data_IF_484689185881
#
_entry.id   IF_484689185881
#
_cell.length_a   1.000
_cell.length_b   1.000
_cell.length_c   1.000
_cell.angle_alpha   90.00
_cell.angle_beta   90.00
_cell.angle_gamma   90.00
#
_symmetry.space_group_name_H-M   'P 1'
#
loop_
_entity.id
_entity.type
_entity.pdbx_description
1 polymer ?
#
# COMPACT_ATOMS: atom_id res chain seq x y z
N UNK A 1 -7.10 -2.07 0.49
CA UNK A 1 -8.05 -0.80 -0.25
C UNK A 1 -7.08 -1.38 -1.64
N UNK A 2 -7.75 -1.59 -2.95
CA UNK A 2 -7.43 -1.41 -4.34
C UNK A 2 -8.46 -0.98 -4.88
N UNK A 3 -8.18 -1.52 -6.53
CA UNK A 3 -8.78 -0.72 -7.78
C UNK A 3 -8.83 -2.35 -8.50
N UNK A 4 -7.79 -3.22 -8.28
CA UNK A 4 -7.95 -4.68 -8.79
C UNK A 4 -8.13 -5.39 -8.06
N UNK A 5 -8.88 -6.08 -8.54
CA UNK A 5 -9.81 -7.78 -8.02
C UNK A 5 -8.52 -8.91 -7.55
N UNK A 6 -7.46 -8.87 -8.77
CA UNK A 6 -6.32 -10.22 -8.43
C UNK A 6 -5.73 -9.76 -7.41
N UNK A 7 -5.36 -8.71 -7.17
CA UNK A 7 -4.34 -8.03 -6.07
C UNK A 7 -5.03 -7.98 -4.83
N UNK A 8 -6.37 -7.84 -4.56
CA UNK A 8 -7.53 -7.84 -3.65
C UNK A 8 -7.48 -9.51 -3.50
N UNK A 9 -7.36 -10.27 -3.99
CA UNK A 9 -7.36 -12.00 -3.74
C UNK A 9 -6.26 -12.07 -3.35
N UNK A 10 -4.97 -11.72 -4.06
CA UNK A 10 -3.60 -11.61 -3.46
C UNK A 10 -3.55 -11.72 -1.97
N UNK A 11 -4.11 -9.93 -1.30
CA UNK A 11 -3.93 -9.42 -0.21
C UNK A 11 -4.81 -10.61 0.33
N UNK A 12 -5.64 -11.14 0.38
CA UNK A 12 -6.71 -11.85 1.28
C UNK A 12 -6.04 -13.57 1.54
N UNK A 13 -4.96 -14.26 0.43
CA UNK A 13 -4.51 -15.50 0.39
C UNK A 13 -3.21 -14.92 1.55
N UNK A 14 -2.80 -13.90 1.55
CA UNK A 14 -1.79 -13.44 2.46
C UNK A 14 -2.24 -12.91 3.57
N UNK A 15 -3.62 -13.27 4.18
CA UNK A 15 -4.19 -13.12 5.01
C UNK A 15 -4.50 -11.71 5.65
N UNK A 16 -5.03 -10.93 4.54
CA UNK A 16 -6.10 -9.77 4.86
C UNK A 16 -7.55 -10.04 4.90
N UNK A 17 -7.63 -9.77 6.59
CA UNK A 17 -9.29 -10.05 6.93
C UNK A 17 -10.47 -9.28 6.31
N UNK A 18 -10.42 -7.71 5.44
CA UNK A 18 -10.99 -7.31 4.59
C UNK A 18 -10.50 -6.88 3.87
N UNK A 19 -11.40 -6.70 2.66
CA UNK A 19 -10.79 -6.42 1.17
C UNK A 19 -11.70 -5.04 0.66
N UNK A 20 -11.35 -4.54 0.11
CA UNK A 20 -12.56 -3.39 -0.35
C UNK A 20 -11.89 -3.06 -2.06
N UNK A 21 -13.05 -2.98 -3.16
CA UNK A 21 -12.59 -2.82 -4.78
C UNK A 21 -13.02 -0.78 -4.42
N UNK A 22 -11.84 -0.38 -4.50
CA UNK A 22 -12.20 1.30 -4.49
C UNK A 22 -12.92 1.94 -6.00
N UNK A 23 -13.07 1.13 -7.08
CA UNK A 23 -13.43 1.19 -8.05
C UNK A 23 -14.93 1.02 -8.36
N UNK A 24 -15.52 0.32 -7.11
CA UNK A 24 -16.66 -0.12 -7.35
C UNK A 24 -17.25 0.36 -5.89
N UNK A 25 -16.81 0.34 -4.53
CA UNK A 25 -17.15 1.21 -3.77
C UNK A 25 -16.41 2.50 -3.32
N UNK A 26 -17.13 3.11 -2.20
CA UNK A 26 -16.32 3.90 -1.83
C UNK A 26 -15.59 3.37 -0.06
N UNK A 27 -14.47 3.45 -0.18
CA UNK A 27 -13.94 2.02 0.65
C UNK A 27 -13.87 2.94 1.80
N UNK A 28 -13.88 4.79 2.26
CA UNK A 28 -13.83 4.79 3.56
C UNK A 28 -15.02 4.63 4.40
N UNK A 29 -16.15 5.31 3.71
CA UNK A 29 -18.11 4.74 4.43
C UNK A 29 -17.94 2.91 4.33
N UNK A 30 -17.28 2.31 3.61
CA UNK A 30 -16.97 0.07 3.37
C UNK A 30 -16.13 0.29 5.34
N UNK A 31 -14.99 0.62 5.10
CA UNK A 31 -14.24 0.15 6.08
C UNK A 31 -14.76 0.85 7.79
N UNK A 32 -15.47 2.14 7.60
CA UNK A 32 -16.28 2.57 9.19
C UNK A 32 -17.36 1.52 9.35
N UNK A 33 -18.03 1.18 8.15
CA UNK A 33 -19.19 0.73 8.70
C UNK A 33 -18.37 -1.13 8.99
N UNK A 34 -17.44 -1.50 8.43
CA UNK A 34 -17.42 -3.09 8.63
C UNK A 34 -16.16 -3.11 9.69
N UNK A 35 -15.41 -1.84 10.34
CA UNK A 35 -14.40 -2.16 10.86
C UNK A 35 -14.25 -0.78 12.28
N UNK A 36 -15.15 0.37 11.87
CA UNK A 36 -15.42 1.26 12.98
C UNK A 36 -13.86 2.70 12.21
N UNK A 37 -13.33 2.00 11.35
CA UNK A 37 -12.28 2.52 10.76
C UNK A 37 -10.97 2.24 11.55
N UNK A 38 -9.59 2.56 10.40
CA UNK A 38 -8.34 1.57 10.87
C UNK A 38 -7.68 2.53 11.74
N UNK A 39 -7.06 2.06 12.60
CA UNK A 39 -5.96 3.00 13.63
C UNK A 39 -5.06 3.75 12.81
N UNK A 40 -4.46 3.11 11.87
CA UNK A 40 -3.76 3.46 10.80
C UNK A 40 -3.94 3.06 9.63
N UNK A 41 -3.21 3.60 8.28
CA UNK A 41 -3.45 3.20 6.54
C UNK A 41 -1.78 3.52 5.89
N UNK A 42 -1.28 2.43 5.96
CA UNK A 42 -0.22 2.40 5.44
C UNK A 42 -0.08 2.81 3.23
N UNK A 43 -0.07 3.79 2.89
CA UNK A 43 -0.64 4.04 1.22
C UNK A 43 1.10 3.58 0.40
N UNK A 44 0.91 2.48 -0.10
CA UNK A 44 1.11 2.65 -1.01
C UNK A 44 1.45 2.68 -2.23
N UNK A 45 0.10 3.14 -2.81
CA UNK A 45 -0.22 3.38 -3.86
C UNK A 45 0.17 4.26 -4.97
N UNK A 46 0.66 4.38 -6.10
CA UNK A 46 0.95 5.36 -7.18
C UNK A 46 -0.15 6.74 -7.41
N UNK A 47 -1.27 6.58 -6.71
CA UNK A 47 -2.39 7.90 -6.85
C UNK A 47 -2.63 8.27 -5.80
N UNK A 48 -2.78 9.77 -6.20
CA UNK A 48 -3.59 10.92 -5.25
C UNK A 48 -4.81 10.80 -4.80
N UNK A 49 -5.41 9.89 -5.54
CA UNK A 49 -7.18 9.70 -4.98
C UNK A 49 -6.72 8.30 -3.81
N UNK A 50 -5.57 7.60 -3.75
CA UNK A 50 -5.77 6.74 -2.68
C UNK A 50 -5.12 7.57 -1.38
N UNK A 51 -4.96 8.72 -1.41
CA UNK A 51 -3.78 9.45 -0.69
C UNK A 51 -5.22 10.48 0.17
N UNK A 52 -5.85 10.90 -0.90
CA UNK A 52 -7.14 11.53 -0.22
C UNK A 52 -8.37 10.64 0.36
N UNK A 53 -8.07 9.30 -0.10
CA UNK A 53 -9.59 8.40 0.34
C UNK A 53 -8.83 7.79 1.71
N UNK A 54 -7.16 7.41 1.95
CA UNK A 54 -7.08 7.07 3.41
C UNK A 54 -7.50 8.08 4.68
N UNK A 55 -7.43 9.38 4.61
CA UNK A 55 -8.02 10.20 5.78
C UNK A 55 -9.40 9.81 5.78
N UNK A 56 -10.41 9.46 5.02
CA UNK A 56 -11.35 8.82 5.23
C UNK A 56 -11.73 7.86 5.93
N UNK A 57 -10.31 6.79 5.67
CA UNK A 57 -10.56 5.70 5.93
C UNK A 57 -10.02 5.10 7.34
N UNK A 58 -9.04 6.33 8.10
CA UNK A 58 -8.90 6.33 9.58
C UNK A 58 -9.95 6.61 10.42
N UNK A 59 -10.11 6.13 11.95
CA UNK A 59 -10.84 6.71 12.76
C UNK A 59 -10.09 8.03 13.50
N UNK A 60 -10.80 8.30 14.24
CA UNK A 60 -10.33 9.92 14.94
C UNK A 60 -8.52 8.87 16.04
N UNK A 61 -7.79 10.00 15.82
CA UNK A 61 -6.82 9.74 16.53
C UNK A 61 -5.75 8.93 15.54
N UNK A 62 -6.56 8.41 14.49
CA UNK A 62 -5.63 7.69 13.55
C UNK A 62 -4.55 8.10 12.74
N UNK A 63 -3.52 7.46 12.25
CA UNK A 63 -2.05 7.96 11.47
C UNK A 63 -2.29 7.26 10.48
N UNK A 64 -2.00 7.95 8.83
CA UNK A 64 -1.69 7.83 7.50
C UNK A 64 -0.35 7.78 7.46
N UNK A 65 0.50 6.93 7.03
CA UNK A 65 2.03 6.82 6.41
C UNK A 65 1.98 6.78 4.98
N UNK A 66 2.78 7.41 4.42
CA UNK A 66 2.61 7.49 2.95
C UNK A 66 4.21 7.20 2.32
N UNK A 67 3.66 6.10 2.05
CA UNK A 67 5.01 5.58 1.04
C UNK A 67 5.05 5.45 -0.90
N UNK A 68 4.38 6.21 -1.57
CA UNK A 68 3.49 6.22 -2.53
C UNK A 68 4.35 7.48 -3.00
N UNK A 69 4.93 7.47 -4.31
CA UNK A 69 5.41 8.75 -4.99
C UNK A 69 4.59 8.96 -5.94
N UNK A 70 3.05 9.14 -6.21
CA UNK A 70 2.40 9.58 -7.66
C UNK A 70 3.16 11.58 -7.73
N UNK A 71 3.22 12.06 -8.63
CA UNK A 71 3.45 13.66 -9.11
C UNK A 71 1.76 14.58 -8.24
N UNK A 72 2.55 15.53 -7.84
CA UNK A 72 1.28 16.85 -7.77
C UNK A 72 0.92 16.28 -6.08
N UNK A 73 0.15 17.37 -5.69
CA UNK A 73 -0.44 17.44 -4.55
C UNK A 73 -1.72 16.49 -3.96
N UNK A 74 -2.19 16.43 -2.82
CA UNK A 74 -3.44 16.24 -2.64
C UNK A 74 -4.23 16.69 -1.20
N UNK A 75 -5.30 17.19 -1.43
CA UNK A 75 -6.30 18.37 -0.54
C UNK A 75 -6.03 17.25 0.76
N UNK A 76 -5.54 18.10 1.78
CA UNK A 76 -5.94 17.68 3.38
C UNK A 76 -6.78 18.82 3.94
N UNK A 77 -7.87 18.28 4.60
CA UNK A 77 -8.90 18.91 5.22
C UNK A 77 -8.66 19.22 6.64
N UNK A 78 -7.62 20.82 6.86
CA UNK A 78 -6.96 21.20 8.20
C UNK A 78 -8.34 21.04 9.07
N UNK A 79 -9.57 21.20 8.74
CA UNK A 79 -10.62 21.25 9.62
C UNK A 79 -11.50 19.58 10.21
N UNK A 80 -11.23 18.80 9.42
CA UNK A 80 -10.99 17.15 9.49
C UNK A 80 -10.06 16.84 10.21
N UNK A 81 -8.85 16.88 10.14
CA UNK A 81 -7.78 16.64 10.39
C UNK A 81 -7.63 16.91 12.20
N UNK A 82 -7.83 18.59 12.29
CA UNK A 82 -7.87 19.03 13.51
C UNK A 82 -9.14 18.25 14.53
N UNK A 83 -10.37 18.22 14.11
CA UNK A 83 -11.07 17.85 14.76
C UNK A 83 -11.50 16.05 15.02
N UNK A 84 -10.79 15.23 14.11
CA UNK A 84 -10.42 13.98 14.70
C UNK A 84 -8.90 13.45 14.80
N UNK A 85 -8.19 15.15 15.16
CA UNK A 85 -6.90 14.27 15.45
C UNK A 85 -5.82 13.26 14.59
N UNK A 86 -6.02 13.68 13.44
CA UNK A 86 -5.64 12.69 12.54
C UNK A 86 -3.79 13.32 11.98
N UNK A 87 -3.10 12.13 12.13
CA UNK A 87 -2.15 12.61 11.69
C UNK A 87 -1.37 11.81 10.40
N UNK A 88 -1.03 12.68 9.57
CA UNK A 88 -0.22 12.40 8.37
C UNK A 88 1.47 12.76 8.32
N UNK A 89 1.42 11.07 7.76
CA UNK A 89 3.66 10.71 8.03
C UNK A 89 3.96 10.16 6.73
N UNK A 90 4.81 11.39 6.24
CA UNK A 90 5.88 10.76 5.35
C UNK A 90 6.67 9.65 5.81
N UNK A 91 7.07 8.65 5.04
CA UNK A 91 7.99 7.63 5.18
C UNK A 91 8.34 6.75 3.87
N UNK A 92 9.57 6.65 4.16
CA UNK A 92 10.57 6.48 2.89
C UNK A 92 11.83 5.13 3.19
N UNK A 93 11.90 4.24 2.60
CA UNK A 93 12.56 3.07 3.29
C UNK A 93 13.18 3.24 4.79
N UNK A 94 14.27 3.15 5.20
CA UNK A 94 14.31 2.67 6.70
C UNK A 94 15.80 2.98 6.88
N UNK A 95 16.47 3.15 8.11
CA UNK A 95 17.34 3.22 8.50
C UNK A 95 18.25 1.64 8.17
N UNK A 96 19.60 1.83 8.63
CA UNK A 96 20.05 0.34 8.71
C UNK A 96 19.43 -0.16 10.13
N UNK A 97 19.40 -0.01 11.06
CA UNK A 97 18.77 -0.79 11.72
C UNK A 97 17.39 -1.45 11.14
N UNK A 98 16.31 -0.67 10.85
CA UNK A 98 14.97 -1.06 10.19
C UNK A 98 15.60 -2.14 8.91
N UNK A 99 16.76 -1.93 8.19
CA UNK A 99 16.72 -2.85 7.09
C UNK A 99 16.65 -4.12 8.29
N UNK A 100 18.28 -3.86 8.93
CA UNK A 100 18.57 -5.40 9.57
C UNK A 100 17.12 -6.42 10.05
N UNK A 101 16.26 -5.46 11.03
CA UNK A 101 14.73 -5.90 11.37
C UNK A 101 13.86 -6.41 10.38
N UNK A 102 14.13 -5.61 9.13
CA UNK A 102 12.91 -6.22 8.73
C UNK A 102 13.73 -7.61 7.53
N UNK A 103 14.86 -7.87 7.79
CA UNK A 103 15.47 -9.19 6.97
C UNK A 103 15.33 -10.25 8.22
N UNK A 104 15.45 -9.89 9.21
CA UNK A 104 15.01 -10.74 10.78
C UNK A 104 13.62 -11.46 10.29
N UNK A 105 12.57 -10.39 10.23
CA UNK A 105 11.36 -11.02 9.80
C UNK A 105 11.27 -12.20 8.65
N UNK A 106 11.86 -11.64 7.63
CA UNK A 106 12.29 -12.83 6.35
C UNK A 106 12.56 -13.76 6.44
N UNK A 107 14.07 -13.95 7.68
CA UNK A 107 14.61 -14.70 8.03
C UNK A 107 13.92 -16.09 8.85
N UNK A 108 13.39 -15.60 9.30
CA UNK A 108 12.09 -15.94 10.48
C UNK A 108 10.94 -16.31 9.49
N UNK A 109 10.97 -16.19 8.36
CA UNK A 109 9.52 -16.80 7.97
C UNK A 109 8.25 -15.93 7.95
N UNK A 110 8.28 -14.99 8.94
CA UNK A 110 7.36 -14.44 9.21
C UNK A 110 6.57 -13.35 7.80
N UNK A 111 7.89 -13.36 6.70
CA UNK A 111 7.24 -12.24 5.62
C UNK A 111 8.17 -13.25 4.31
N UNK A 112 7.78 -13.88 3.17
CA UNK A 112 7.88 -14.09 2.09
C UNK A 112 7.41 -13.31 0.91
N UNK A 113 8.65 -12.83 0.15
CA UNK A 113 8.15 -11.74 -0.60
C UNK A 113 7.11 -12.93 -1.87
N UNK A 114 6.38 -12.72 -2.58
CA UNK A 114 6.03 -13.04 -4.23
C UNK A 114 6.91 -12.46 -5.10
N UNK A 115 7.64 -13.52 -5.70
CA UNK A 115 8.78 -12.68 -6.76
C UNK A 115 8.48 -14.00 -7.98
N UNK A 116 8.74 -13.58 -9.03
CA UNK A 116 9.12 -13.76 -9.85
C UNK A 116 10.59 -13.50 -10.72
N UNK A 117 10.97 -14.52 -11.56
CA UNK A 117 12.43 -14.18 -12.06
C UNK A 117 12.56 -13.31 -13.50
N UNK A 118 13.48 -12.95 -14.34
CA UNK A 118 13.68 -11.76 -15.74
C UNK A 118 15.00 -12.34 -15.55
N UNK A 119 15.70 -12.24 -16.99
CA UNK A 119 16.60 -12.09 -17.44
C UNK A 119 16.81 -10.59 -17.27
N UNK A 120 18.52 -10.24 -17.34
CA UNK A 120 18.86 -8.56 -17.32
C UNK A 120 17.59 -7.74 -18.53
N UNK A 121 18.24 -8.69 -19.64
CA UNK A 121 17.83 -8.27 -21.18
C UNK A 121 16.14 -8.17 -21.55
N UNK A 122 15.31 -8.41 -20.34
CA UNK A 122 14.17 -8.55 -20.51
C UNK A 122 13.82 -7.33 -19.86
N UNK A 123 14.58 -6.46 -19.17
CA UNK A 123 14.23 -4.91 -18.84
C UNK A 123 12.92 -3.95 -19.40
N UNK A 124 13.20 -3.72 -20.58
CA UNK A 124 12.15 -3.17 -20.72
C UNK A 124 10.79 -3.55 -20.75
N UNK A 125 11.04 -5.26 -21.44
CA UNK A 125 9.50 -5.67 -21.13
C UNK A 125 8.62 -5.82 -19.32
N UNK A 126 9.23 -6.15 -18.86
CA UNK A 126 9.60 -5.78 -16.99
C UNK A 126 8.95 -4.42 -17.12
N UNK A 127 9.28 -3.32 -17.52
CA UNK A 127 9.05 -2.24 -17.40
C UNK A 127 7.60 -2.22 -17.96
N UNK A 128 7.00 -2.68 -19.03
CA UNK A 128 6.06 -2.19 -19.68
C UNK A 128 4.81 -3.53 -19.12
N UNK A 129 4.98 -4.44 -18.49
CA UNK A 129 4.20 -4.77 -17.12
C UNK A 129 4.18 -4.48 -16.12
N UNK A 130 5.08 -3.80 -15.50
CA UNK A 130 4.70 -2.51 -14.40
C UNK A 130 3.84 -1.91 -14.74
N UNK A 131 4.01 -0.87 -16.16
CA UNK A 131 3.21 0.58 -15.74
C UNK A 131 2.37 -0.28 -16.82
N UNK A 132 1.36 -1.40 -17.26
CA UNK A 132 0.28 -1.45 -17.20
C UNK A 132 -0.51 -2.53 -15.84
N UNK A 133 0.63 -2.74 -14.82
CA UNK A 133 -0.14 -2.78 -13.06
C UNK A 133 0.12 -4.61 -13.48
N UNK A 134 0.38 -5.53 -14.81
CA UNK A 134 0.25 -6.79 -14.85
C UNK A 134 1.39 -7.44 -13.82
N UNK A 135 2.02 -6.99 -12.99
CA UNK A 135 2.94 -7.91 -12.09
C UNK A 135 2.19 -8.06 -11.00
N UNK A 136 1.92 -9.58 -10.61
CA UNK A 136 1.77 -9.78 -8.79
C UNK A 136 3.01 -9.96 -7.93
N UNK A 137 3.67 -8.83 -7.09
CA UNK A 137 4.80 -8.61 -6.40
C UNK A 137 5.73 -8.11 -6.98
N UNK A 138 6.96 -8.95 -7.26
CA UNK A 138 8.22 -8.35 -7.96
C UNK A 138 8.93 -9.38 -8.94
N UNK A 139 8.98 -8.65 -9.81
CA UNK A 139 10.28 -9.19 -10.40
C UNK A 139 11.70 -9.11 -9.87
N UNK A 140 12.68 -10.38 -10.23
CA UNK A 140 14.15 -9.67 -9.66
C UNK A 140 14.84 -10.10 -10.95
N UNK A 141 16.03 -9.70 -10.73
CA UNK A 141 16.53 -9.78 -12.11
C UNK A 141 17.62 -10.69 -11.36
N UNK A 142 17.83 -12.37 -12.23
CA UNK A 142 18.54 -13.16 -11.99
C UNK A 142 20.01 -12.43 -12.71
N UNK A 143 20.86 -13.32 -12.31
CA UNK A 143 22.23 -13.19 -12.48
C UNK A 143 23.15 -14.38 -12.52
N UNK A 144 22.66 -15.28 -11.37
CA UNK A 144 23.27 -16.82 -11.30
C UNK A 144 23.58 -17.33 -12.24
#
# INVERSE_FOLDING_TARGET
VDIDDSKLALAKQLGAEVTVNAAKTDPAAFLRKEIGGAHGALVTAVSVKAFEQALGMVRRGGTVSLNGLPPGDFPLSIFNMVLNGITVRGSIVGTRLDLQESLDFAKLGAVKAHTATARLEEINSVFDKMLAGDIDGRIVLDFS
#
